data_IF_800635004152
#
_entry.id   IF_800635004152
#
_cell.length_a   1.000
_cell.length_b   1.000
_cell.length_c   1.000
_cell.angle_alpha   90.00
_cell.angle_beta   90.00
_cell.angle_gamma   90.00
#
_symmetry.space_group_name_H-M   'P 1'
#
loop_
_entity.id
_entity.type
_entity.pdbx_description
1 polymer ?
#
# COMPACT_ATOMS: atom_id res chain seq x y z
N UNK A 1 2.93 57.30 -29.00
CA UNK A 1 3.00 56.06 -29.31
C UNK A 1 3.64 54.96 -29.51
N UNK A 2 3.92 54.45 -27.39
CA UNK A 2 4.45 53.34 -26.96
C UNK A 2 4.02 52.93 -25.73
N UNK A 3 2.19 52.83 -25.28
CA UNK A 3 1.94 52.19 -24.48
C UNK A 3 0.96 51.23 -24.98
N UNK A 4 1.36 50.88 -26.27
CA UNK A 4 0.11 49.61 -26.20
C UNK A 4 1.20 48.31 -26.66
N UNK A 5 2.52 48.89 -26.74
CA UNK A 5 3.47 47.10 -26.44
C UNK A 5 3.22 46.47 -25.00
N UNK A 6 3.13 47.59 -24.04
CA UNK A 6 3.48 46.63 -22.81
C UNK A 6 2.16 46.12 -22.23
N UNK A 7 1.15 46.52 -22.53
CA UNK A 7 0.00 45.67 -22.43
C UNK A 7 -0.03 44.13 -22.91
N UNK A 8 0.67 44.19 -24.27
CA UNK A 8 0.37 42.87 -24.98
C UNK A 8 1.58 41.92 -24.48
N UNK A 9 2.54 42.11 -24.05
CA UNK A 9 3.71 41.19 -22.88
C UNK A 9 2.77 40.72 -21.85
N UNK A 10 2.45 41.81 -20.85
CA UNK A 10 1.99 41.36 -19.54
C UNK A 10 0.53 40.32 -19.50
N UNK A 11 0.11 40.17 -20.86
CA UNK A 11 -1.06 39.07 -21.55
C UNK A 11 -0.66 37.95 -22.11
N UNK A 12 0.33 37.85 -22.45
CA UNK A 12 1.35 36.73 -22.96
C UNK A 12 2.26 36.03 -21.50
N UNK A 13 2.40 36.85 -21.00
CA UNK A 13 3.56 36.43 -19.49
C UNK A 13 2.25 35.33 -18.74
N UNK A 14 1.50 35.91 -18.23
CA UNK A 14 -0.01 35.42 -17.69
C UNK A 14 -0.61 34.42 -18.37
N UNK A 15 -0.51 34.25 -19.44
CA UNK A 15 -1.23 33.43 -20.33
C UNK A 15 0.14 31.81 -20.59
N UNK A 16 1.33 32.26 -19.74
CA UNK A 16 2.53 31.68 -20.29
C UNK A 16 2.06 30.40 -18.66
N UNK A 17 2.31 31.68 -17.63
CA UNK A 17 2.53 30.93 -16.13
C UNK A 17 1.18 30.20 -16.00
N UNK A 18 -0.08 30.30 -16.28
CA UNK A 18 -1.00 29.51 -16.40
C UNK A 18 -0.86 28.09 -16.73
N UNK A 19 -0.47 27.93 -18.20
CA UNK A 19 0.01 26.55 -19.07
C UNK A 19 1.16 25.72 -17.85
N UNK A 20 2.05 27.00 -17.28
CA UNK A 20 3.19 25.76 -16.74
C UNK A 20 2.55 25.28 -15.17
N UNK A 21 1.54 26.11 -14.59
CA UNK A 21 0.69 26.01 -13.46
C UNK A 21 -0.05 24.77 -13.45
N UNK A 22 -0.57 24.53 -14.86
CA UNK A 22 -1.67 23.39 -15.50
C UNK A 22 -0.86 22.31 -15.45
N UNK A 23 0.52 22.11 -16.00
CA UNK A 23 1.23 20.95 -16.48
C UNK A 23 2.61 20.22 -15.40
N UNK A 24 2.49 20.88 -13.62
CA UNK A 24 2.70 21.13 -12.76
C UNK A 24 1.91 19.99 -11.51
N UNK A 25 0.61 19.60 -12.36
CA UNK A 25 -0.75 18.54 -11.65
C UNK A 25 -0.66 17.49 -12.80
N UNK A 26 0.20 16.62 -13.13
CA UNK A 26 0.72 15.77 -13.20
C UNK A 26 0.90 14.78 -12.08
N UNK A 27 -0.52 14.50 -11.33
CA UNK A 27 -0.88 13.27 -10.31
C UNK A 27 -0.27 11.97 -10.81
N UNK A 28 1.60 11.88 -10.59
CA UNK A 28 1.69 10.36 -10.87
C UNK A 28 0.23 9.56 -10.55
N UNK A 29 -0.37 9.01 -11.39
CA UNK A 29 -1.26 7.79 -11.40
C UNK A 29 -0.52 6.54 -10.67
N UNK A 30 -1.07 6.77 -9.64
CA UNK A 30 -0.32 5.49 -8.92
C UNK A 30 -0.93 4.35 -9.32
N UNK A 31 -0.39 3.38 -10.35
CA UNK A 31 -1.22 2.44 -10.70
C UNK A 31 -1.59 1.50 -10.11
N UNK A 32 -3.28 1.38 -10.28
CA UNK A 32 -4.13 0.61 -9.88
C UNK A 32 -4.37 0.00 -8.60
N UNK A 33 -4.93 0.69 -7.93
CA UNK A 33 -5.21 -0.01 -6.49
C UNK A 33 -6.23 0.65 -5.62
N UNK A 34 -6.55 0.53 -4.75
CA UNK A 34 -7.30 1.84 -4.00
C UNK A 34 -6.25 2.54 -3.06
N UNK A 35 -6.96 3.67 -3.49
CA UNK A 35 -6.24 4.84 -3.25
C UNK A 35 -6.12 5.71 -1.68
N UNK A 36 -5.23 5.96 -0.72
CA UNK A 36 -5.02 6.63 0.44
C UNK A 36 -6.85 7.40 0.48
N UNK A 37 -7.64 6.89 1.78
CA UNK A 37 -8.83 7.50 1.64
C UNK A 37 -10.32 6.50 1.16
N UNK A 38 -9.72 5.31 0.67
CA UNK A 38 -10.66 4.64 -0.10
C UNK A 38 -10.77 3.22 1.08
N UNK A 39 -11.63 2.41 1.06
CA UNK A 39 -11.86 1.01 2.24
C UNK A 39 -11.66 -0.24 1.48
N UNK A 40 -10.85 -0.92 2.00
CA UNK A 40 -10.89 -2.10 1.44
C UNK A 40 -11.44 -3.01 2.49
N UNK A 41 -12.18 -4.25 2.19
CA UNK A 41 -12.49 -5.13 2.79
C UNK A 41 -12.56 -6.47 3.42
N UNK A 42 -11.80 -5.99 4.62
CA UNK A 42 -11.11 -7.33 5.14
C UNK A 42 -11.81 -8.32 5.33
N UNK A 43 -12.99 -8.80 5.23
CA UNK A 43 -13.78 -9.96 5.22
C UNK A 43 -13.22 -10.72 4.14
N UNK A 44 -12.44 -10.20 2.72
CA UNK A 44 -11.90 -10.40 1.82
C UNK A 44 -10.58 -11.75 2.33
N UNK A 45 -9.85 -10.87 3.46
CA UNK A 45 -8.44 -11.88 3.65
C UNK A 45 -8.46 -12.43 4.49
N UNK A 46 -8.17 -14.17 4.62
CA UNK A 46 -8.27 -15.25 5.01
C UNK A 46 -7.12 -15.61 6.02
N UNK A 47 -6.79 -16.27 6.47
CA UNK A 47 -5.74 -16.95 7.26
C UNK A 47 -5.73 -18.40 6.32
N UNK A 48 -4.85 -19.66 7.01
CA UNK A 48 -5.40 -20.88 6.45
C UNK A 48 -6.22 -21.48 7.12
N UNK A 49 -6.68 -20.89 8.59
CA UNK A 49 -7.50 -21.48 9.33
C UNK A 49 -9.09 -21.04 9.05
N UNK A 50 -9.45 -20.11 8.22
CA UNK A 50 -10.28 -19.41 7.84
C UNK A 50 -10.46 -17.82 8.50
N UNK A 51 -9.86 -17.96 9.14
CA UNK A 51 -10.03 -16.80 10.51
C UNK A 51 -9.82 -15.49 9.23
N UNK A 52 -10.96 -13.89 9.27
CA UNK A 52 -11.04 -13.37 8.58
C UNK A 52 -9.85 -11.84 8.67
N UNK A 53 -9.46 -11.08 8.33
CA UNK A 53 -8.83 -10.00 9.14
C UNK A 53 -9.55 -8.94 9.54
N UNK A 54 -10.89 -8.85 8.84
CA UNK A 54 -12.09 -8.08 9.91
C UNK A 54 -12.23 -8.71 11.26
N UNK A 55 -11.43 -10.05 11.94
CA UNK A 55 -11.74 -10.47 13.05
C UNK A 55 -10.98 -10.77 13.52
N UNK A 56 -9.30 -10.17 13.10
CA UNK A 56 -8.21 -9.98 13.30
C UNK A 56 -8.42 -8.75 13.93
N UNK A 57 -8.76 -7.98 13.45
CA UNK A 57 -8.76 -6.60 13.66
C UNK A 57 -9.51 -5.84 15.14
N UNK A 58 -10.44 -6.69 15.50
CA UNK A 58 -11.43 -6.35 16.54
C UNK A 58 -10.92 -5.73 17.65
N UNK A 59 -9.13 -6.66 18.14
CA UNK A 59 -8.65 -6.06 19.51
C UNK A 59 -7.64 -4.47 18.49
N UNK A 60 -7.64 -4.42 17.43
CA UNK A 60 -6.61 -3.30 17.11
C UNK A 60 -7.29 -1.80 16.56
N UNK A 61 -6.59 -0.93 16.14
CA UNK A 61 -7.57 0.04 16.16
C UNK A 61 -6.82 0.78 14.60
N UNK A 62 -5.18 0.01 14.28
CA UNK A 62 -4.81 0.44 13.20
C UNK A 62 -4.07 -0.52 13.48
N UNK A 63 -3.51 -1.10 11.64
CA UNK A 63 -2.77 -2.05 11.56
C UNK A 63 -1.68 -1.57 9.92
N UNK A 64 -0.38 -2.35 10.44
CA UNK A 64 0.43 -2.31 8.84
C UNK A 64 0.22 -3.60 8.47
N UNK A 65 -0.50 -3.66 7.25
CA UNK A 65 -0.70 -4.80 6.49
C UNK A 65 1.37 -4.75 5.48
N UNK A 66 1.15 -5.58 5.17
CA UNK A 66 2.78 -5.99 4.55
C UNK A 66 2.48 -7.15 3.75
N UNK A 67 1.94 -6.47 1.74
CA UNK A 67 1.77 -7.40 0.94
C UNK A 67 3.13 -7.48 0.40
N UNK A 68 2.69 -8.97 0.29
CA UNK A 68 3.98 -9.68 -0.31
C UNK A 68 3.61 -10.91 -1.78
N UNK A 69 4.60 -11.52 -1.98
CA UNK A 69 3.80 -12.65 -3.55
C UNK A 69 5.06 -13.42 -3.79
N UNK A 70 5.10 -14.93 -3.42
CA UNK A 70 5.58 -15.60 -3.75
C UNK A 70 6.94 -15.75 -5.12
N UNK A 71 5.92 -14.67 -6.05
CA UNK A 71 6.96 -14.60 -7.10
C UNK A 71 8.00 -13.21 -7.12
N UNK A 72 7.80 -12.38 -5.83
CA UNK A 72 8.72 -11.35 -5.25
C UNK A 72 10.30 -11.69 -4.96
N UNK A 73 10.89 -11.96 -6.07
CA UNK A 73 12.19 -11.86 -5.82
C UNK A 73 12.85 -11.07 -4.99
N UNK A 74 12.51 -9.98 -4.45
CA UNK A 74 12.86 -8.87 -3.58
C UNK A 74 12.26 -9.13 -1.94
N UNK A 75 11.23 -9.81 -2.04
CA UNK A 75 10.05 -10.08 -0.96
C UNK A 75 11.22 -10.66 -0.07
N UNK A 76 12.24 -11.79 -0.43
CA UNK A 76 13.02 -12.60 0.07
C UNK A 76 14.18 -11.91 0.50
N UNK A 77 14.93 -11.32 -0.14
CA UNK A 77 15.86 -9.95 -0.12
C UNK A 77 15.57 -9.16 0.65
N UNK A 78 14.56 -8.59 1.39
CA UNK A 78 14.65 -8.14 2.32
C UNK A 78 13.94 -8.33 3.36
N UNK A 79 14.14 -9.83 4.06
CA UNK A 79 13.49 -10.63 5.29
C UNK A 79 13.96 -10.02 6.57
N UNK A 80 15.45 -9.20 6.43
CA UNK A 80 15.60 -9.09 7.99
C UNK A 80 15.11 -7.57 7.99
N UNK A 81 15.40 -6.42 7.02
CA UNK A 81 14.28 -5.93 7.22
C UNK A 81 12.89 -5.43 7.33
N UNK A 82 11.73 -6.47 7.02
CA UNK A 82 10.52 -6.66 7.31
C UNK A 82 10.35 -7.05 8.87
N UNK A 83 11.42 -7.90 8.79
CA UNK A 83 11.35 -8.13 10.64
C UNK A 83 12.18 -7.15 11.21
N UNK A 84 13.23 -6.16 11.09
CA UNK A 84 13.25 -5.06 11.59
C UNK A 84 11.89 -3.88 11.65
N UNK A 85 11.31 -3.78 10.74
CA UNK A 85 10.23 -3.08 10.77
C UNK A 85 9.34 -3.81 11.57
N UNK A 86 8.62 -4.92 11.85
CA UNK A 86 7.51 -6.23 12.29
C UNK A 86 8.11 -5.41 13.76
N UNK A 87 9.45 -5.67 14.27
CA UNK A 87 9.98 -5.36 16.03
C UNK A 87 10.06 -3.56 16.19
N UNK A 88 10.05 -2.66 15.10
CA UNK A 88 9.69 -1.83 15.16
C UNK A 88 7.80 -1.30 15.76
N UNK A 89 7.12 -1.90 14.79
CA UNK A 89 5.52 -1.62 15.21
C UNK A 89 5.29 -3.02 15.99
N UNK A 90 5.95 -3.81 16.50
CA UNK A 90 5.29 -4.23 17.74
C UNK A 90 5.62 -3.46 19.58
N UNK A 91 6.27 -2.18 18.98
CA UNK A 91 6.31 -1.46 20.06
C UNK A 91 5.43 -0.17 19.89
N UNK A 92 4.56 -0.31 19.32
CA UNK A 92 3.46 0.69 19.17
C UNK A 92 2.01 -0.26 19.00
N UNK A 93 1.11 0.30 19.30
CA UNK A 93 -0.60 0.11 19.38
C UNK A 93 -0.59 -0.66 17.85
N UNK A 94 0.23 -0.61 16.82
CA UNK A 94 -0.46 -0.91 15.70
C UNK A 94 -0.16 -2.63 15.33
N UNK A 95 -1.05 -3.09 15.18
CA UNK A 95 -0.98 -4.83 14.68
C UNK A 95 -0.04 -4.52 13.33
N UNK A 96 0.35 -6.15 12.94
CA UNK A 96 1.22 -6.01 11.88
C UNK A 96 0.83 -7.35 11.19
N UNK A 97 0.65 -7.05 9.79
CA UNK A 97 -0.20 -9.04 9.13
C UNK A 97 0.85 -9.04 7.94
N UNK A 98 0.98 -10.13 7.38
CA UNK A 98 1.47 -10.53 6.27
C UNK A 98 0.02 -11.06 4.95
N UNK A 99 0.00 -10.12 3.89
CA UNK A 99 -1.31 -9.99 3.26
C UNK A 99 -0.70 -10.76 1.88
N UNK A 100 -1.00 -11.66 0.99
CA UNK A 100 -0.33 -12.29 -0.17
C UNK A 100 -1.48 -12.16 -1.04
N UNK A 101 -1.74 -11.41 -2.52
CA UNK A 101 -2.09 -11.32 -3.56
C UNK A 101 -2.05 -12.38 -4.22
N UNK A 102 -3.03 -13.31 -4.51
CA UNK A 102 -3.39 -14.70 -5.31
C UNK A 102 -3.06 -14.53 -6.86
N UNK A 103 -2.30 -15.36 -7.43
CA UNK A 103 -2.07 -15.77 -8.97
C UNK A 103 -3.17 -16.49 -9.70
N UNK A 104 -3.83 -16.88 -8.74
CA UNK A 104 -4.83 -18.07 -8.87
C UNK A 104 -4.14 -19.47 -8.83
N UNK A 105 -2.63 -19.58 -8.38
CA UNK A 105 -2.15 -20.69 -7.94
C UNK A 105 -2.45 -21.34 -6.35
N UNK A 106 -2.17 -22.34 -6.09
CA UNK A 106 -2.44 -23.22 -5.06
C UNK A 106 -2.47 -22.50 -3.60
N UNK A 107 -3.17 -21.69 -2.81
CA UNK A 107 -3.25 -21.30 -1.53
C UNK A 107 -2.12 -21.46 -0.77
N UNK A 108 -1.89 -22.96 -0.91
CA UNK A 108 -0.57 -23.29 0.71
C UNK A 108 0.71 -22.80 -0.18
N UNK A 109 0.81 -22.37 -1.35
CA UNK A 109 1.40 -22.24 -2.32
C UNK A 109 1.73 -20.84 -1.46
N UNK A 110 0.83 -19.54 -1.15
CA UNK A 110 0.77 -18.75 -0.59
C UNK A 110 1.43 -18.75 1.22
N UNK A 111 1.09 -19.27 1.91
CA UNK A 111 1.33 -19.44 3.27
C UNK A 111 2.58 -20.46 3.51
N UNK A 112 2.69 -21.13 2.66
CA UNK A 112 4.57 -21.91 2.91
C UNK A 112 5.52 -20.29 2.26
N UNK A 113 5.25 -19.66 1.26
CA UNK A 113 5.59 -18.39 1.28
C UNK A 113 6.13 -17.50 2.71
N UNK A 114 4.67 -17.19 2.88
CA UNK A 114 5.07 -16.49 4.08
C UNK A 114 5.57 -16.84 5.46
N UNK A 115 5.24 -18.51 5.56
CA UNK A 115 6.21 -18.60 6.77
C UNK A 115 7.67 -19.39 6.52
N UNK A 116 8.31 -18.98 5.22
CA UNK A 116 9.44 -18.32 4.66
C UNK A 116 9.85 -17.60 5.44
N UNK A 117 9.41 -16.40 5.19
CA UNK A 117 9.51 -15.21 5.77
C UNK A 117 10.29 -15.44 6.95
N UNK A 118 9.72 -15.93 7.98
CA UNK A 118 9.65 -15.65 9.41
C UNK A 118 9.25 -14.73 10.41
N UNK A 119 8.17 -14.07 10.06
CA UNK A 119 8.43 -12.85 10.24
C UNK A 119 7.28 -13.15 11.99
N UNK A 120 6.90 -13.90 12.25
CA UNK A 120 6.06 -14.74 13.17
C UNK A 120 4.75 -13.79 13.45
N UNK A 121 4.21 -13.68 12.19
CA UNK A 121 2.71 -12.53 12.91
C UNK A 121 1.83 -13.31 11.23
N UNK A 122 0.38 -13.16 11.96
CA UNK A 122 -0.51 -14.06 10.95
C UNK A 122 -0.90 -13.80 9.31
N UNK A 123 -0.60 -14.17 8.78
CA UNK A 123 -0.38 -14.30 7.26
C UNK A 123 -1.96 -14.51 6.92
N UNK A 124 -2.81 -13.73 5.52
CA UNK A 124 -3.66 -13.62 5.00
C UNK A 124 -3.40 -13.69 3.63
N UNK A 125 -4.36 -14.71 3.03
CA UNK A 125 -4.63 -14.28 1.76
C UNK A 125 -5.99 -13.68 0.83
N UNK A 126 -5.68 -12.81 -0.09
CA UNK A 126 -6.88 -11.99 -0.42
C UNK A 126 -7.69 -13.02 -0.92
N UNK A 127 -8.64 -13.65 -0.74
CA UNK A 127 -10.16 -14.16 -1.46
C UNK A 127 -10.91 -13.37 -1.70
N UNK A 128 -11.03 -12.94 -2.78
CA UNK A 128 -11.62 -12.15 -3.69
C UNK A 128 -11.93 -12.21 -5.06
N UNK A 129 -13.12 -12.56 -5.74
CA UNK A 129 -13.03 -12.74 -7.07
C UNK A 129 -12.07 -11.61 -8.41
N UNK A 130 -11.99 -9.77 -7.35
CA UNK A 130 -11.76 -8.97 -7.75
C UNK A 130 -9.54 -9.14 -7.15
N UNK A 131 -9.57 -10.08 -6.92
CA UNK A 131 -7.67 -10.47 -6.34
C UNK A 131 -7.25 -10.56 -7.48
N UNK A 132 -6.56 -9.37 -8.33
CA UNK A 132 -5.50 -9.76 -9.41
C UNK A 132 -4.21 -8.81 -8.98
N UNK A 133 -2.99 -9.27 -9.46
CA UNK A 133 -1.59 -8.66 -9.06
C UNK A 133 -1.73 -7.32 -9.26
N UNK A 134 -1.13 -6.39 -8.57
CA UNK A 134 -1.48 -5.05 -8.67
C UNK A 134 -2.47 -4.51 -8.84
N UNK A 135 -4.34 -5.21 -7.85
CA UNK A 135 -5.56 -4.71 -7.06
C UNK A 135 -4.90 -4.03 -6.26
N UNK A 136 -4.60 -4.02 -5.12
CA UNK A 136 -3.99 -3.35 -4.33
C UNK A 136 -2.92 -2.32 -4.24
N UNK A 137 -2.91 -1.76 -5.28
CA UNK A 137 -1.53 -0.93 -5.91
C UNK A 137 -0.20 -1.31 -5.66
N UNK A 138 -0.05 -2.26 -5.07
CA UNK A 138 1.48 -3.08 -5.11
C UNK A 138 2.05 -3.43 -6.01
N UNK A 139 2.65 -2.69 -7.21
CA UNK A 139 3.25 -3.26 -8.37
C UNK A 139 4.52 -3.18 -7.87
N UNK A 140 5.22 -2.57 -6.67
CA UNK A 140 6.79 -2.56 -6.16
C UNK A 140 6.41 -3.34 -4.91
N UNK A 141 6.79 -5.06 -4.87
CA UNK A 141 6.69 -5.55 -3.70
C UNK A 141 8.02 -5.71 -3.11
N UNK A 142 7.78 -5.74 -1.74
CA UNK A 142 7.28 -5.72 -0.73
C UNK A 142 6.85 -4.43 -0.86
N UNK A 143 5.22 -3.96 -0.93
CA UNK A 143 4.42 -2.83 -0.50
C UNK A 143 3.59 -2.62 0.93
N UNK A 144 3.47 -1.55 1.58
CA UNK A 144 2.80 -1.63 2.86
C UNK A 144 1.69 -0.65 2.63
N UNK A 145 0.61 -0.86 3.58
CA UNK A 145 -0.28 -0.25 3.74
C UNK A 145 -0.73 -0.22 5.31
N UNK A 146 -0.84 0.88 5.58
CA UNK A 146 -1.64 1.10 7.08
C UNK A 146 -2.99 1.89 6.75
N UNK A 147 -3.86 0.87 7.49
CA UNK A 147 -5.27 0.65 7.46
C UNK A 147 -5.78 0.65 9.20
N UNK A 148 -7.10 1.46 8.78
CA UNK A 148 -8.14 1.44 10.18
C UNK A 148 -8.76 0.02 10.67
N UNK A 149 -9.44 -0.26 11.61
CA UNK A 149 -10.04 -1.28 11.62
C UNK A 149 -11.58 -1.62 11.08
N UNK A 150 -11.64 -0.36 10.09
CA UNK A 150 -12.90 -0.33 9.59
C UNK A 150 -12.78 -0.57 7.86
N UNK A 151 -11.11 -0.57 7.59
CA UNK A 151 -10.56 -1.26 6.53
C UNK A 151 -9.86 0.47 5.94
N UNK A 152 -9.96 1.41 6.07
CA UNK A 152 -9.92 3.19 5.56
C UNK A 152 -8.35 2.89 5.85
N UNK A 153 -7.57 2.90 3.94
CA UNK A 153 -6.06 3.50 4.14
C UNK A 153 -5.99 4.51 4.27
N UNK A 154 -5.08 4.55 5.42
CA UNK A 154 -4.14 5.65 5.66
C UNK A 154 -3.10 6.51 5.23
N UNK A 155 -2.52 5.58 4.75
CA UNK A 155 -0.94 5.47 4.52
C UNK A 155 -0.79 4.42 3.50
N UNK A 156 0.27 4.31 2.12
CA UNK A 156 0.78 3.05 1.28
C UNK A 156 2.08 3.80 1.19
N UNK A 157 2.94 2.54 1.18
CA UNK A 157 4.25 3.06 0.25
C UNK A 157 5.06 1.25 -0.44
N UNK A 158 5.55 1.55 -1.34
CA UNK A 158 5.92 1.04 -2.12
C UNK A 158 7.69 0.78 -1.61
N UNK A 159 8.31 -0.64 -0.99
CA UNK A 159 9.40 -1.09 -0.39
C UNK A 159 9.30 -0.85 1.43
N UNK A 160 10.67 -0.75 2.09
CA UNK A 160 10.11 -0.52 3.21
C UNK A 160 9.97 0.54 3.87
N UNK A 161 8.77 0.72 4.52
CA UNK A 161 8.83 1.92 5.02
C UNK A 161 9.73 2.48 6.34
N UNK A 162 10.54 3.72 5.93
CA UNK A 162 11.48 3.64 7.36
C UNK A 162 10.92 4.93 8.31
N UNK A 163 9.76 5.79 8.36
CA UNK A 163 9.20 6.34 9.20
C UNK A 163 7.90 5.25 9.24
N UNK A 164 7.51 4.64 10.61
CA UNK A 164 6.07 4.27 10.78
C UNK A 164 5.79 4.70 12.14
N UNK A 165 5.59 6.35 12.04
CA UNK A 165 4.88 7.26 12.86
C UNK A 165 3.75 6.68 12.73
N UNK A 166 2.69 6.64 13.96
CA UNK A 166 1.40 7.10 14.23
C UNK A 166 0.89 7.97 13.98
N UNK A 167 0.41 8.58 13.11
CA UNK A 167 -0.40 9.48 13.31
C UNK A 167 -1.30 9.78 14.56
#
# INVERSE_FOLDING_TARGET
MKFTSILKQHKLFVALCLVVFCAGLAHSQDPAGPAVGETIDLRSFQTRSGVTLFDAMKQHSIALLVLVDPNCGTCTSVQDSLRALRERVGKTQMAYFVVMIPDGSDPQKYFSFADSLKLDVDSFVWNSTEAKPGSLGAMLKPAHLQITNEGLIVQKWSGIPQNTSTP
#
